data_IF_919429096861
#
_entry.id   IF_919429096861
#
_cell.length_a   1.000
_cell.length_b   1.000
_cell.length_c   1.000
_cell.angle_alpha   90.00
_cell.angle_beta   90.00
_cell.angle_gamma   90.00
#
_symmetry.space_group_name_H-M   'P 1'
#
loop_
_entity.id
_entity.type
_entity.pdbx_description
1 polymer ?
#
# COMPACT_ATOMS: atom_id res chain seq x y z
N UNK A 1 19.19 -3.36 5.96
CA UNK A 1 17.52 -3.79 5.97
C UNK A 1 16.56 -2.44 5.62
N UNK A 2 16.10 -1.94 4.79
CA UNK A 2 15.22 -0.91 4.97
C UNK A 2 14.06 -1.33 5.37
N UNK A 3 13.39 -0.44 6.78
CA UNK A 3 12.09 -0.93 7.21
C UNK A 3 11.43 0.58 7.27
N UNK A 4 10.60 0.54 6.53
CA UNK A 4 9.48 1.65 6.76
C UNK A 4 8.61 1.45 7.98
N UNK A 5 8.95 2.12 8.84
CA UNK A 5 8.01 1.98 9.89
C UNK A 5 7.81 0.54 10.77
N UNK A 6 9.42 -0.32 10.65
CA UNK A 6 9.53 -1.39 10.63
C UNK A 6 8.84 -2.76 9.97
N UNK A 7 8.06 -2.57 8.74
CA UNK A 7 7.96 -3.05 8.22
C UNK A 7 8.29 -3.61 7.02
N UNK A 8 8.60 -4.74 6.26
CA UNK A 8 9.42 -5.17 5.34
C UNK A 8 8.95 -5.14 4.19
N UNK A 9 9.75 -5.16 2.92
CA UNK A 9 9.14 -5.13 1.77
C UNK A 9 7.80 -6.29 1.05
N UNK A 10 8.29 -7.24 1.68
CA UNK A 10 7.27 -8.72 1.25
C UNK A 10 5.79 -8.20 2.50
N UNK A 11 5.98 -7.56 3.62
CA UNK A 11 4.74 -6.97 4.51
C UNK A 11 4.06 -6.19 3.38
N UNK A 12 4.91 -5.19 3.34
CA UNK A 12 4.29 -3.76 2.42
C UNK A 12 3.26 -4.63 0.96
N UNK A 13 4.03 -5.94 0.50
CA UNK A 13 3.62 -5.89 -0.30
C UNK A 13 1.87 -6.77 -0.31
N UNK A 14 2.60 -7.54 0.86
CA UNK A 14 1.03 -7.87 1.38
C UNK A 14 -0.50 -6.99 1.78
N UNK A 15 -0.12 -5.84 2.14
CA UNK A 15 -0.91 -5.13 2.91
C UNK A 15 -1.85 -4.54 1.45
N UNK A 16 -0.51 -3.88 0.89
CA UNK A 16 -1.27 -3.43 -0.50
C UNK A 16 -1.98 -4.39 -1.34
N UNK A 17 -2.09 -5.95 -0.89
CA UNK A 17 -3.14 -6.81 -2.16
C UNK A 17 -4.10 -6.88 -1.08
N UNK A 18 -4.11 -6.18 -0.02
CA UNK A 18 -5.57 -6.65 1.03
C UNK A 18 -6.82 -5.39 0.33
N UNK A 19 -7.83 -6.58 0.08
CA UNK A 19 -8.73 -5.63 -0.27
C UNK A 19 -9.34 -4.61 0.53
N UNK A 20 -9.57 -4.77 1.73
CA UNK A 20 -9.43 -3.16 2.79
C UNK A 20 -8.51 -2.02 2.23
N UNK A 21 -7.10 -2.29 2.07
CA UNK A 21 -6.22 -1.31 1.36
C UNK A 21 -6.47 -0.87 0.50
N UNK A 22 -6.36 -1.96 -0.76
CA UNK A 22 -7.41 -1.34 -2.13
C UNK A 22 -8.49 -0.12 -2.14
N UNK A 23 -9.72 -0.77 -1.12
CA UNK A 23 -10.92 0.20 -0.85
C UNK A 23 -10.24 1.42 -0.39
N UNK A 24 -9.58 1.69 0.65
CA UNK A 24 -8.64 3.04 1.40
C UNK A 24 -8.10 3.48 0.72
N UNK A 25 -7.67 3.20 -0.52
CA UNK A 25 -6.92 4.06 -1.39
C UNK A 25 -6.50 3.63 -2.88
N UNK A 26 -7.62 3.06 -3.37
CA UNK A 26 -7.98 2.74 -4.77
C UNK A 26 -7.83 4.52 -5.02
N UNK A 27 -8.92 5.54 -4.86
CA UNK A 27 -9.41 6.59 -5.33
C UNK A 27 -7.89 7.46 -4.94
N UNK A 28 -6.73 7.01 -4.48
CA UNK A 28 -5.73 7.94 -5.14
C UNK A 28 -5.38 7.69 -6.11
N UNK A 29 -5.17 6.86 -7.17
CA UNK A 29 -5.32 6.70 -8.31
C UNK A 29 -6.30 6.79 -9.33
N UNK A 30 -6.42 7.01 -10.35
CA UNK A 30 -7.60 7.19 -11.39
C UNK A 30 -7.77 5.94 -12.14
N UNK A 31 -9.09 5.45 -12.00
CA UNK A 31 -9.34 4.13 -12.34
C UNK A 31 -9.39 3.31 -13.71
N UNK A 32 -8.76 4.69 -14.64
CA UNK A 32 -8.45 4.49 -15.65
C UNK A 32 -7.24 4.20 -16.03
N UNK A 33 -5.84 4.60 -14.97
CA UNK A 33 -4.91 4.29 -15.05
C UNK A 33 -3.75 2.44 -14.73
N UNK A 34 -3.30 2.28 -15.68
CA UNK A 34 -3.30 1.17 -15.75
C UNK A 34 -2.50 0.29 -14.57
N UNK A 35 -2.53 1.26 -13.21
CA UNK A 35 -1.61 1.16 -11.87
C UNK A 35 -2.81 -0.17 -11.42
N UNK A 36 -3.83 0.53 -11.60
CA UNK A 36 -5.52 0.03 -10.98
C UNK A 36 -6.12 -1.02 -11.97
N UNK A 37 -5.43 -1.48 -13.48
CA UNK A 37 -5.97 -2.54 -14.12
C UNK A 37 -4.81 -3.57 -13.32
N UNK A 38 -3.22 -3.30 -13.51
CA UNK A 38 -2.56 -4.49 -12.72
C UNK A 38 -1.71 -4.59 -11.51
N UNK A 39 -2.14 -5.79 -10.79
CA UNK A 39 -1.87 -5.76 -9.49
C UNK A 39 -0.27 -6.04 -8.95
N UNK A 40 0.45 -6.04 -10.34
CA UNK A 40 1.50 -6.04 -9.85
C UNK A 40 2.84 -4.86 -10.05
N UNK A 41 1.67 -3.65 -10.86
CA UNK A 41 1.92 -2.36 -10.50
C UNK A 41 1.30 -1.85 -9.69
N UNK A 42 0.53 -1.81 -9.16
CA UNK A 42 -0.72 -1.42 -7.90
C UNK A 42 0.49 -1.87 -6.89
N UNK A 43 1.26 -3.04 -6.60
CA UNK A 43 1.76 -3.31 -5.61
C UNK A 43 2.93 -2.41 -5.28
N UNK A 44 3.67 -2.06 -6.14
CA UNK A 44 5.05 -1.65 -6.69
C UNK A 44 4.75 -0.58 -6.94
N UNK A 45 3.67 0.35 -6.85
CA UNK A 45 3.42 1.67 -7.02
C UNK A 45 2.86 2.55 -5.32
N UNK A 46 2.35 1.25 -4.65
CA UNK A 46 1.95 1.13 -3.18
C UNK A 46 3.07 1.69 -2.58
N UNK A 47 3.89 0.29 -2.59
CA UNK A 47 4.87 0.39 -1.95
C UNK A 47 5.86 1.28 -2.05
N UNK A 48 6.15 1.74 -2.98
CA UNK A 48 7.05 3.30 -3.08
C UNK A 48 6.20 4.47 -2.50
N UNK A 49 4.86 4.28 -2.59
CA UNK A 49 4.04 5.47 -1.76
C UNK A 49 4.31 5.65 -0.65
N UNK A 50 4.16 4.62 -0.08
CA UNK A 50 4.51 4.13 1.31
C UNK A 50 5.48 4.62 2.31
N UNK A 51 6.61 4.02 1.52
CA UNK A 51 8.32 4.10 1.77
C UNK A 51 8.59 5.81 1.61
N UNK A 52 7.63 6.69 0.38
CA UNK A 52 7.86 7.84 0.38
C UNK A 52 7.70 8.02 1.51
N UNK A 53 6.59 8.25 2.08
CA UNK A 53 5.08 9.28 2.89
C UNK A 53 4.40 7.97 3.80
N UNK A 54 4.99 7.16 4.98
CA UNK A 54 4.33 6.54 5.37
C UNK A 54 3.36 7.03 6.37
N UNK A 55 3.66 8.28 6.79
CA UNK A 55 2.73 9.27 7.64
C UNK A 55 1.36 9.17 7.02
N UNK A 56 0.93 9.61 5.71
CA UNK A 56 0.32 9.58 5.15
C UNK A 56 -0.90 8.89 5.15
N UNK A 57 -0.47 7.21 5.05
CA UNK A 57 -0.94 5.79 5.33
C UNK A 57 -1.49 5.48 6.60
N UNK A 58 -0.25 5.70 7.46
CA UNK A 58 -0.21 5.86 8.86
C UNK A 58 -1.65 6.82 9.70
N UNK A 59 -2.07 7.61 8.70
CA UNK A 59 -3.14 8.73 9.37
C UNK A 59 -4.32 8.29 9.39
N UNK A 60 -4.87 7.38 8.61
CA UNK A 60 -6.25 6.53 8.63
C UNK A 60 -6.78 5.56 9.53
N UNK A 61 -5.36 4.59 9.48
CA UNK A 61 -5.45 3.11 10.26
C UNK A 61 -3.83 2.90 10.04
N UNK A 62 -2.52 2.48 10.75
CA UNK A 62 -1.76 1.92 11.23
C UNK A 62 -1.48 1.15 10.33
N UNK A 63 -0.51 1.04 9.10
CA UNK A 63 -0.14 0.03 7.81
C UNK A 63 -0.03 -1.12 8.52
N UNK A 64 0.12 -1.49 9.37
CA UNK A 64 0.17 -2.44 9.66
C UNK A 64 -0.96 -3.85 10.35
N UNK A 65 -2.08 -2.87 10.77
CA UNK A 65 -3.49 -3.19 10.97
C UNK A 65 -3.91 -4.34 9.28
N UNK A 66 -3.39 -3.46 8.40
CA UNK A 66 -3.36 -4.33 7.27
C UNK A 66 -3.25 -5.56 6.87
N UNK A 67 -2.14 -5.96 7.91
CA UNK A 67 -1.55 -7.29 8.24
C UNK A 67 -2.32 -8.63 8.86
N UNK A 68 -3.07 -7.81 9.70
CA UNK A 68 -3.84 -8.50 10.42
C UNK A 68 -5.04 -9.83 10.11
N UNK A 69 -5.23 -9.28 8.58
CA UNK A 69 -6.18 -9.66 7.57
C UNK A 69 -6.04 -11.17 6.68
#
# INVERSE_FOLDING_TARGET
>A
MFTIDGLSDAQLARITRNDRFKSDYNHLIPSASPVNQDPSLWVREMVDRIKKNPEFFNKKCPIREYLKG
#
